data_IF_742275324442
#
_entry.id   IF_742275324442
#
_cell.length_a   1.000
_cell.length_b   1.000
_cell.length_c   1.000
_cell.angle_alpha   90.00
_cell.angle_beta   90.00
_cell.angle_gamma   90.00
#
_symmetry.space_group_name_H-M   'P 1'
#
loop_
_entity.id
_entity.type
_entity.pdbx_description
1 polymer ?
#
# COMPACT_ATOMS: atom_id res chain seq x y z
N UNK A 1 -16.94 30.10 -74.30
CA UNK A 1 -18.04 30.33 -73.58
C UNK A 1 -17.69 29.69 -72.16
N UNK A 2 -17.27 30.60 -70.76
CA UNK A 2 -16.67 30.07 -70.18
C UNK A 2 -16.86 29.17 -69.20
N UNK A 3 -16.71 27.99 -68.60
CA UNK A 3 -17.03 27.08 -67.60
C UNK A 3 -17.11 27.70 -66.28
N UNK A 4 -18.34 28.28 -65.73
CA UNK A 4 -18.37 28.95 -64.25
C UNK A 4 -17.41 27.35 -63.05
N UNK A 5 -16.18 27.69 -62.88
CA UNK A 5 -16.48 27.01 -61.75
C UNK A 5 -17.25 27.34 -60.30
N UNK A 6 -18.22 26.82 -59.89
CA UNK A 6 -18.81 27.19 -58.79
C UNK A 6 -18.25 26.31 -57.76
N UNK A 7 -17.29 27.48 -57.05
CA UNK A 7 -17.00 27.26 -55.50
C UNK A 7 -17.86 26.14 -54.67
N UNK A 8 -17.79 24.64 -54.78
CA UNK A 8 -18.92 24.13 -53.75
C UNK A 8 -18.45 24.23 -52.44
N UNK A 9 -18.20 25.83 -51.87
CA UNK A 9 -18.29 26.19 -50.57
C UNK A 9 -18.97 25.68 -49.62
N UNK A 10 -20.09 25.02 -49.63
CA UNK A 10 -21.16 24.25 -49.19
C UNK A 10 -21.07 23.05 -49.11
N UNK A 11 -20.04 22.12 -49.71
CA UNK A 11 -19.30 20.83 -49.49
C UNK A 11 -17.88 21.29 -48.43
N UNK A 12 -17.35 22.09 -48.87
CA UNK A 12 -16.17 22.05 -47.89
C UNK A 12 -16.70 22.44 -46.64
N UNK A 13 -17.14 24.08 -46.11
CA UNK A 13 -17.71 24.09 -45.10
C UNK A 13 -18.18 22.45 -44.21
N UNK A 14 -19.09 21.33 -45.11
CA UNK A 14 -19.22 20.44 -44.84
C UNK A 14 -18.16 19.50 -44.04
N UNK A 15 -17.11 19.41 -45.06
CA UNK A 15 -15.65 18.37 -44.45
C UNK A 15 -14.98 18.99 -43.48
N UNK A 16 -15.05 20.50 -43.56
CA UNK A 16 -14.48 21.49 -42.32
C UNK A 16 -15.10 21.33 -40.93
N UNK A 17 -16.53 20.92 -41.15
CA UNK A 17 -17.48 19.61 -39.90
C UNK A 17 -16.76 19.16 -39.53
N UNK A 18 -16.74 17.87 -40.28
CA UNK A 18 -16.11 16.46 -39.99
C UNK A 18 -14.34 16.51 -39.25
N UNK A 19 -13.91 17.14 -39.83
CA UNK A 19 -12.49 17.43 -39.65
C UNK A 19 -12.41 18.10 -37.84
N UNK A 20 -13.65 19.70 -37.49
CA UNK A 20 -13.66 19.54 -36.62
C UNK A 20 -14.19 19.29 -35.29
N UNK A 21 -15.13 18.57 -35.70
CA UNK A 21 -15.84 17.60 -34.37
C UNK A 21 -15.03 16.28 -34.35
N UNK A 22 -14.40 15.43 -35.61
CA UNK A 22 -13.40 14.54 -35.14
C UNK A 22 -11.95 15.22 -34.28
N UNK A 23 -11.45 16.51 -34.42
CA UNK A 23 -10.74 16.75 -33.78
C UNK A 23 -11.18 17.35 -32.39
N UNK A 24 -11.99 17.70 -32.01
CA UNK A 24 -12.83 18.11 -30.52
C UNK A 24 -13.00 16.44 -30.08
N UNK A 25 -13.51 15.74 -30.36
CA UNK A 25 -13.31 14.04 -30.18
C UNK A 25 -12.21 13.79 -29.74
N UNK A 26 -11.10 13.93 -30.45
CA UNK A 26 -9.84 13.32 -29.92
C UNK A 26 -9.36 14.15 -28.84
N UNK A 27 -9.43 15.43 -28.73
CA UNK A 27 -9.29 16.30 -27.51
C UNK A 27 -10.03 15.74 -26.59
N UNK A 28 -10.99 16.08 -26.42
CA UNK A 28 -12.03 15.25 -25.53
C UNK A 28 -11.76 14.17 -24.83
N UNK A 29 -11.21 13.04 -25.85
CA UNK A 29 -10.35 11.46 -25.59
C UNK A 29 -9.39 11.59 -24.67
N UNK A 30 -8.71 12.88 -25.44
CA UNK A 30 -6.76 12.91 -24.78
C UNK A 30 -7.18 13.82 -23.23
N UNK A 31 -8.05 14.41 -22.91
CA UNK A 31 -8.91 14.89 -21.45
C UNK A 31 -8.95 13.79 -20.58
N UNK A 32 -10.21 13.03 -21.16
CA UNK A 32 -10.79 12.03 -20.13
C UNK A 32 -9.59 10.89 -19.97
N UNK A 33 -8.67 10.51 -20.79
CA UNK A 33 -7.57 9.56 -20.66
C UNK A 33 -6.67 10.10 -19.46
N UNK A 34 -6.34 11.45 -19.67
CA UNK A 34 -5.30 12.27 -18.87
C UNK A 34 -6.07 11.83 -17.18
N UNK A 35 -7.20 12.20 -17.01
CA UNK A 35 -7.78 12.52 -15.78
C UNK A 35 -8.49 11.30 -15.11
N UNK A 36 -8.38 10.07 -15.82
CA UNK A 36 -9.00 8.36 -15.86
C UNK A 36 -7.72 7.82 -15.32
N UNK A 37 -6.52 8.05 -15.55
CA UNK A 37 -4.96 7.36 -14.85
C UNK A 37 -4.97 8.67 -13.59
N UNK A 38 -5.01 10.20 -13.63
CA UNK A 38 -5.19 10.30 -12.74
C UNK A 38 -5.91 10.23 -10.90
N UNK A 39 -7.22 9.81 -11.18
CA UNK A 39 -8.02 8.77 -10.29
C UNK A 39 -7.46 7.30 -10.11
N UNK A 40 -6.95 6.83 -10.91
CA UNK A 40 -6.50 5.34 -10.70
C UNK A 40 -5.21 5.18 -10.07
N UNK A 41 -4.42 6.56 -10.10
CA UNK A 41 -3.22 6.74 -9.08
C UNK A 41 -3.60 7.20 -8.31
N UNK A 42 -4.11 7.77 -8.25
CA UNK A 42 -4.71 8.52 -6.65
C UNK A 42 -5.57 7.12 -5.93
N UNK A 43 -6.29 6.66 -6.69
CA UNK A 43 -6.97 5.49 -6.08
C UNK A 43 -6.01 4.74 -5.09
N UNK A 44 -5.13 4.22 -6.19
CA UNK A 44 -4.18 3.09 -5.53
C UNK A 44 -3.26 3.65 -4.77
N UNK A 45 -2.46 4.88 -4.61
CA UNK A 45 -1.61 4.95 -3.81
C UNK A 45 -2.65 5.20 -2.21
N UNK A 46 -3.69 5.47 -2.26
CA UNK A 46 -4.83 6.02 -1.03
C UNK A 46 -5.11 4.16 -0.40
N UNK A 47 -5.34 3.34 -1.49
CA UNK A 47 -5.54 1.88 -1.35
C UNK A 47 -4.19 1.00 -0.65
N UNK A 48 -2.95 1.62 -1.52
CA UNK A 48 -1.67 0.93 -0.39
C UNK A 48 -1.29 2.07 0.87
N UNK A 49 -1.75 2.94 1.24
CA UNK A 49 -1.56 3.50 2.71
C UNK A 49 -2.49 2.66 3.43
N UNK A 50 -3.96 2.61 3.02
CA UNK A 50 -4.69 1.96 4.24
C UNK A 50 -4.86 0.88 4.53
N UNK A 51 -3.78 0.19 3.14
CA UNK A 51 -3.38 -1.52 3.54
C UNK A 51 -2.21 -1.55 4.57
N UNK A 52 -1.26 -1.01 4.11
CA UNK A 52 -0.06 -0.56 5.15
C UNK A 52 -0.51 -0.55 6.87
N UNK A 53 -1.37 0.51 6.79
CA UNK A 53 -1.95 0.76 8.11
C UNK A 53 -2.61 0.22 8.61
N UNK A 54 -3.76 -0.78 7.76
CA UNK A 54 -4.12 -2.01 8.44
C UNK A 54 -3.54 -2.86 9.00
N UNK A 55 -2.55 -3.81 8.65
CA UNK A 55 -1.55 -4.43 8.52
C UNK A 55 -0.26 -4.01 9.27
N UNK A 56 -0.57 -2.95 9.93
CA UNK A 56 0.67 -2.35 10.85
C UNK A 56 -0.36 -2.36 12.20
N UNK A 57 -1.79 -1.90 12.05
CA UNK A 57 -2.49 -2.09 13.37
C UNK A 57 -3.15 -3.63 13.84
N UNK A 58 -2.98 -4.33 12.64
CA UNK A 58 -3.11 -6.03 13.10
C UNK A 58 -2.06 -6.21 13.43
N UNK A 59 -0.74 -5.99 13.17
CA UNK A 59 0.30 -6.30 13.92
C UNK A 59 0.99 -5.88 15.07
N UNK A 60 0.62 -4.58 15.69
CA UNK A 60 0.42 -4.06 16.44
C UNK A 60 -0.12 -4.57 17.93
N UNK A 61 -1.50 -4.94 17.49
CA UNK A 61 -2.28 -5.52 18.14
C UNK A 61 -1.93 -6.53 18.63
N UNK A 62 -1.52 -7.31 17.72
CA UNK A 62 -0.49 -9.10 17.82
C UNK A 62 0.10 -8.70 18.71
N UNK A 63 1.01 -8.25 19.13
CA UNK A 63 2.51 -7.56 19.46
C UNK A 63 1.44 -7.28 21.19
N UNK A 64 0.46 -6.53 21.07
CA UNK A 64 -0.03 -6.17 22.47
C UNK A 64 -0.70 -7.29 22.93
N UNK A 65 -1.36 -8.59 22.34
CA UNK A 65 -1.76 -9.61 23.08
C UNK A 65 -0.34 -10.79 23.34
N UNK A 66 0.89 -10.33 22.53
CA UNK A 66 1.23 -11.34 22.96
C UNK A 66 2.20 -10.68 24.14
N UNK A 67 2.52 -9.33 24.56
CA UNK A 67 2.84 -9.23 25.96
C UNK A 67 2.08 -9.08 27.01
N UNK A 68 -0.26 -9.24 26.96
CA UNK A 68 -0.34 -9.40 27.94
C UNK A 68 -0.30 -11.05 28.32
N UNK A 69 -0.16 -11.72 27.39
CA UNK A 69 -0.11 -13.18 27.29
C UNK A 69 1.45 -13.97 28.33
N UNK A 70 2.12 -12.71 27.90
CA UNK A 70 3.28 -12.83 29.01
C UNK A 70 3.27 -12.80 30.33
N UNK A 71 2.05 -11.70 30.49
CA UNK A 71 1.74 -11.56 31.67
C UNK A 71 1.22 -12.26 32.67
N UNK A 72 0.81 -13.83 32.42
CA UNK A 72 0.04 -14.88 32.68
C UNK A 72 1.22 -15.97 33.58
N UNK A 73 2.26 -15.88 33.20
CA UNK A 73 3.37 -16.84 33.99
C UNK A 73 5.14 -16.17 32.95
N UNK A 74 6.16 -16.73 34.10
CA UNK A 74 7.11 -16.87 33.87
C UNK A 74 7.77 -17.43 32.59
N UNK A 75 6.95 -18.81 32.22
CA UNK A 75 7.31 -19.54 30.70
C UNK A 75 6.61 -19.81 29.63
N UNK A 76 5.55 -18.26 29.81
CA UNK A 76 4.61 -18.81 28.82
C UNK A 76 5.28 -18.53 27.38
N UNK A 77 5.01 -19.35 26.23
CA UNK A 77 5.52 -18.74 24.74
C UNK A 77 3.86 -19.11 24.00
N UNK A 78 3.90 -17.45 23.37
CA UNK A 78 3.03 -17.30 22.89
C UNK A 78 3.33 -16.88 21.02
N UNK A 79 2.33 -17.69 20.44
CA UNK A 79 3.10 -17.15 18.86
C UNK A 79 1.46 -17.27 18.16
N UNK A 80 1.60 -16.18 17.46
CA UNK A 80 0.26 -15.68 16.45
C UNK A 80 0.88 -15.17 15.00
N UNK A 81 0.41 -15.58 14.14
CA UNK A 81 0.37 -15.87 12.60
C UNK A 81 -0.61 -14.43 12.76
N UNK A 82 -0.23 -12.98 11.92
CA UNK A 82 -0.59 -12.16 11.39
C UNK A 82 -0.49 -12.26 10.16
N UNK A 83 -1.78 -12.06 9.49
CA UNK A 83 -1.96 -12.10 7.67
C UNK A 83 -1.41 -11.08 7.60
N UNK A 84 -0.48 -10.35 6.09
CA UNK A 84 -0.11 -9.69 5.71
C UNK A 84 -1.36 -9.35 4.14
N UNK A 85 -1.69 -8.08 4.11
CA UNK A 85 -2.90 -7.52 3.05
C UNK A 85 -1.61 -7.09 2.17
N UNK A 86 -1.18 -7.84 1.16
CA UNK A 86 -1.03 -7.22 -0.59
C UNK A 86 -1.02 -5.76 -0.41
N UNK A 87 0.10 -5.06 -0.91
CA UNK A 87 -0.18 -3.69 -1.86
C UNK A 87 0.09 -3.72 -3.14
N UNK A 88 0.12 -2.75 -3.91
CA UNK A 88 0.58 -2.81 -4.82
C UNK A 88 2.23 -1.73 -5.15
N UNK A 89 2.64 -1.85 -3.68
CA UNK A 89 3.82 -1.13 -3.93
C UNK A 89 4.61 -2.69 -3.32
N UNK A 90 6.43 -2.51 -4.32
CA UNK A 90 7.40 -3.15 -4.00
C UNK A 90 7.54 -3.56 -2.89
N UNK A 91 6.58 -4.78 -2.50
CA UNK A 91 7.50 -5.31 -0.86
C UNK A 91 8.42 -6.20 -0.63
N UNK A 92 9.30 -5.77 -1.42
CA UNK A 92 10.60 -6.32 -1.77
C UNK A 92 11.46 -5.22 -0.49
N UNK A 93 11.04 -3.68 -1.22
CA UNK A 93 11.85 -2.82 -0.65
C UNK A 93 11.37 -2.58 0.94
N UNK A 94 10.20 -3.41 1.49
CA UNK A 94 9.68 -2.95 2.99
C UNK A 94 10.43 -3.50 3.97
N UNK A 95 10.95 -2.79 5.15
CA UNK A 95 11.94 -3.19 5.90
C UNK A 95 10.88 -3.33 7.32
N UNK A 96 10.75 -4.23 8.21
CA UNK A 96 9.24 -3.83 9.10
C UNK A 96 10.74 -3.90 10.63
N UNK A 97 10.48 -3.18 11.58
CA UNK A 97 11.20 -3.39 12.50
C UNK A 97 10.64 -2.95 13.81
N UNK A 98 10.79 -3.76 14.83
CA UNK A 98 10.01 -3.87 16.09
C UNK A 98 11.01 -3.74 17.24
N UNK A 99 10.98 -2.53 17.96
CA UNK A 99 11.58 -1.91 18.92
C UNK A 99 10.63 -1.59 20.26
N UNK A 100 11.47 -1.80 21.41
CA UNK A 100 10.80 -0.53 22.36
C UNK A 100 10.14 0.17 22.13
N UNK A 101 10.21 1.33 21.50
CA UNK A 101 9.89 2.38 20.43
C UNK A 101 8.54 2.20 20.22
N UNK A 102 8.42 1.30 19.39
CA UNK A 102 7.22 1.16 17.68
C UNK A 102 7.28 -0.28 17.08
N UNK A 103 6.69 0.08 16.40
CA UNK A 103 6.65 -1.09 15.24
C UNK A 103 6.73 0.16 13.77
N UNK A 104 7.97 -0.06 12.90
CA UNK A 104 8.25 0.84 12.23
C UNK A 104 8.53 0.06 10.57
N UNK A 105 8.08 0.49 9.80
CA UNK A 105 7.86 0.48 8.95
C UNK A 105 8.93 1.67 7.72
N UNK A 106 9.90 0.97 6.98
CA UNK A 106 10.68 1.87 6.58
C UNK A 106 10.96 1.18 4.92
N UNK A 107 10.76 2.38 3.75
CA UNK A 107 10.38 2.01 2.45
C UNK A 107 11.46 3.01 2.11
N UNK A 108 12.11 2.87 0.60
CA UNK A 108 12.82 3.50 0.05
C UNK A 108 12.02 4.45 -0.59
N UNK A 109 11.51 4.35 -1.07
CA UNK A 109 10.28 5.72 -1.59
C UNK A 109 9.58 6.07 0.15
N UNK A 110 10.27 7.37 1.32
CA UNK A 110 9.73 7.57 2.25
C UNK A 110 8.52 7.89 2.59
N UNK A 111 7.75 8.13 1.64
CA UNK A 111 6.62 8.54 1.59
C UNK A 111 5.03 7.45 2.38
N UNK A 112 5.76 5.84 2.07
CA UNK A 112 5.47 5.12 2.65
C UNK A 112 6.03 4.60 4.12
N UNK A 113 6.96 4.96 4.71
CA UNK A 113 7.21 4.57 5.82
C UNK A 113 6.41 5.22 7.11
N UNK A 114 6.05 4.76 7.81
CA UNK A 114 4.86 4.43 8.78
C UNK A 114 5.67 3.98 10.61
N UNK A 115 5.14 4.25 11.47
CA UNK A 115 5.39 4.70 12.96
C UNK A 115 4.36 4.03 13.22
N UNK A 116 4.18 3.08 14.40
CA UNK A 116 2.60 2.42 15.23
C UNK A 116 3.78 2.34 16.42
N UNK A 117 3.46 3.34 17.40
CA UNK A 117 3.26 2.62 18.80
C UNK A 117 2.49 2.01 19.11
N UNK A 118 3.73 0.68 19.79
CA UNK A 118 2.87 -0.42 20.82
C UNK A 118 2.93 0.50 22.24
N UNK A 119 1.65 0.00 22.70
CA UNK A 119 1.06 1.07 23.95
C UNK A 119 1.57 -0.08 25.24
N UNK A 120 2.99 0.02 24.68
CA UNK A 120 4.00 -0.70 26.11
C UNK A 120 3.53 -0.02 27.77
N UNK A 121 2.78 -0.36 27.83
CA UNK A 121 2.32 -0.40 29.49
C UNK A 121 3.18 -1.49 30.30
N UNK A 122 3.94 -2.37 29.69
CA UNK A 122 4.94 -3.49 30.30
C UNK A 122 5.82 -3.26 29.92
N UNK A 123 7.00 -3.32 31.10
CA UNK A 123 8.61 -2.91 30.51
C UNK A 123 8.90 -4.26 29.55
N UNK A 124 8.44 -4.75 28.83
CA UNK A 124 8.57 -5.90 27.89
C UNK A 124 9.69 -5.97 26.95
N UNK A 125 10.45 -6.73 26.65
CA UNK A 125 11.47 -6.10 25.65
C UNK A 125 11.21 -6.70 24.51
N UNK A 126 11.30 -5.95 23.12
CA UNK A 126 10.77 -6.23 22.27
C UNK A 126 12.07 -6.09 20.89
N UNK A 127 11.83 -7.04 19.78
CA UNK A 127 13.26 -7.19 18.92
C UNK A 127 12.72 -7.85 17.88
N UNK A 128 12.86 -7.30 16.39
CA UNK A 128 12.90 -8.05 15.25
C UNK A 128 12.99 -7.22 13.82
N UNK A 129 13.69 -7.96 13.15
CA UNK A 129 13.75 -7.25 11.63
C UNK A 129 13.09 -8.21 10.53
N UNK A 130 12.92 -7.71 9.84
CA UNK A 130 12.02 -8.77 8.81
C UNK A 130 11.88 -7.54 7.50
N UNK A 131 12.03 -8.81 6.04
CA UNK A 131 11.83 -7.99 5.00
C UNK A 131 10.41 -8.32 4.77
N UNK A 132 9.43 -7.68 3.96
CA UNK A 132 8.46 -8.31 3.86
C UNK A 132 8.76 -9.38 2.46
N UNK A 133 9.10 -8.94 1.57
CA UNK A 133 9.82 -9.89 0.25
C UNK A 133 8.38 -10.87 -0.21
N UNK A 134 7.40 -10.12 -0.30
CA UNK A 134 6.20 -11.16 -0.92
C UNK A 134 5.38 -12.08 0.51
N UNK A 135 5.78 -12.10 1.61
CA UNK A 135 4.84 -12.63 2.55
C UNK A 135 3.49 -12.19 2.61
N UNK A 136 2.96 -13.53 2.89
CA UNK A 136 1.31 -13.51 3.32
C UNK A 136 1.05 -13.14 4.87
N UNK A 137 2.46 -13.83 5.72
CA UNK A 137 1.69 -13.69 7.02
C UNK A 137 3.21 -13.40 7.73
N UNK A 138 3.22 -12.85 8.81
CA UNK A 138 4.17 -12.53 9.70
C UNK A 138 3.75 -12.94 11.10
N UNK A 139 4.48 -13.85 11.63
CA UNK A 139 4.75 -14.01 13.42
C UNK A 139 5.38 -13.58 14.06
N UNK A 140 3.92 -13.08 15.31
CA UNK A 140 4.63 -12.65 16.83
C UNK A 140 5.12 -13.60 17.65
N UNK A 141 6.10 -13.74 18.40
CA UNK A 141 6.56 -14.83 18.85
C UNK A 141 6.88 -13.94 20.32
N UNK A 142 6.40 -14.59 21.22
CA UNK A 142 7.22 -14.32 22.54
C UNK A 142 7.51 -15.74 23.54
N UNK A 143 8.73 -15.71 23.65
CA UNK A 143 9.60 -16.56 24.36
C UNK A 143 10.75 -15.91 25.27
N UNK A 144 10.65 -16.61 26.10
CA UNK A 144 12.02 -16.12 27.03
C UNK A 144 11.76 -14.71 27.49
N UNK A 145 10.71 -14.25 27.95
CA UNK A 145 10.75 -12.65 27.91
C UNK A 145 11.11 -11.74 27.09
N UNK A 146 11.17 -12.61 25.79
CA UNK A 146 11.06 -11.08 24.57
C UNK A 146 10.10 -11.55 23.31
N UNK A 147 9.59 -10.49 22.84
CA UNK A 147 8.14 -10.11 22.11
C UNK A 147 9.20 -10.22 21.03
N UNK A 148 8.85 -10.72 19.73
CA UNK A 148 9.26 -10.51 18.52
C UNK A 148 8.78 -10.88 17.12
N UNK A 149 8.96 -10.07 16.26
CA UNK A 149 8.42 -10.54 14.48
C UNK A 149 9.32 -11.76 13.81
N UNK A 150 8.98 -12.40 13.26
CA UNK A 150 9.82 -13.44 12.51
C UNK A 150 9.21 -13.92 11.34
N UNK A 151 9.57 -14.15 10.30
CA UNK A 151 9.28 -14.90 9.05
C UNK A 151 8.57 -16.24 8.75
N UNK A 152 9.07 -17.01 10.19
CA UNK A 152 8.39 -18.39 10.11
C UNK A 152 8.15 -18.87 11.36
N UNK A 153 7.23 -19.55 11.32
CA UNK A 153 6.08 -20.20 12.19
C UNK A 153 7.54 -20.61 13.04
N UNK A 154 7.35 -20.43 14.97
CA UNK A 154 8.05 -21.48 16.11
C UNK A 154 7.99 -22.99 15.97
N UNK A 155 8.65 -23.65 16.45
CA UNK A 155 8.61 -25.05 16.46
C UNK A 155 8.56 -25.53 17.68
N UNK A 156 8.21 -24.78 18.34
CA UNK A 156 7.65 -24.62 19.95
C UNK A 156 5.82 -25.19 19.98
#
# INVERSE_FOLDING_TARGET
MISKIKRDEAAASTELGYIFTFMLGVILLSMFSVWSFGIETATRERWNQNAIDTNLADLASAVERADLASRQGDSIQYAEAVKWRYTEADETLFKLTLSEHGLTLNHDEYELNREVSISATGSGNYSGTISLSGLSEIWVIHQNGITSIATNRPSF
#
